data_IF_467249005154
#
_entry.id   IF_467249005154
#
_cell.length_a   1.000
_cell.length_b   1.000
_cell.length_c   1.000
_cell.angle_alpha   90.00
_cell.angle_beta   90.00
_cell.angle_gamma   90.00
#
_symmetry.space_group_name_H-M   'P 1'
#
loop_
_entity.id
_entity.type
_entity.pdbx_description
1 polymer ?
#
# COMPACT_ATOMS: atom_id res chain seq x y z
N UNK A 1 -23.15 21.72 -37.13
CA UNK A 1 -22.66 20.50 -37.99
C UNK A 1 -22.18 19.24 -36.73
N UNK A 2 -22.91 18.00 -36.86
CA UNK A 2 -22.58 17.47 -35.79
C UNK A 2 -21.90 16.21 -36.59
N UNK A 3 -20.76 15.75 -36.06
CA UNK A 3 -19.84 15.07 -36.72
C UNK A 3 -20.88 13.22 -36.51
N UNK A 4 -20.47 12.08 -37.42
CA UNK A 4 -21.35 11.41 -37.34
C UNK A 4 -20.86 10.42 -36.46
N UNK A 5 -21.25 9.71 -35.50
CA UNK A 5 -20.66 8.86 -35.09
C UNK A 5 -20.05 7.53 -35.48
N UNK A 6 -18.94 7.13 -35.51
CA UNK A 6 -18.44 5.90 -35.83
C UNK A 6 -19.17 4.58 -35.09
N UNK A 7 -20.09 4.22 -35.48
CA UNK A 7 -20.73 2.77 -35.18
C UNK A 7 -19.42 1.82 -35.12
N UNK A 8 -18.69 1.55 -33.56
CA UNK A 8 -17.74 0.27 -33.87
C UNK A 8 -18.69 -1.11 -33.82
N UNK A 9 -18.85 -2.04 -34.95
CA UNK A 9 -19.43 -3.29 -35.16
C UNK A 9 -18.25 -3.65 -33.86
N UNK A 10 -18.64 -4.62 -32.77
CA UNK A 10 -18.00 -5.11 -31.34
C UNK A 10 -17.10 -6.34 -32.37
N UNK A 11 -16.27 -6.12 -32.13
CA UNK A 11 -15.37 -7.66 -31.76
C UNK A 11 -14.98 -7.21 -30.53
N UNK A 12 -16.14 -8.56 -30.25
CA UNK A 12 -16.00 -9.19 -28.64
C UNK A 12 -14.53 -9.61 -28.29
N UNK A 13 -13.77 -9.11 -28.34
CA UNK A 13 -12.64 -9.17 -27.57
C UNK A 13 -13.33 -10.51 -26.68
N UNK A 14 -13.03 -12.06 -26.92
CA UNK A 14 -13.00 -12.54 -25.94
C UNK A 14 -12.24 -12.96 -25.17
N UNK A 15 -12.38 -12.71 -23.96
CA UNK A 15 -11.51 -12.76 -22.99
C UNK A 15 -11.42 -14.31 -22.63
N UNK A 16 -9.96 -14.54 -22.57
CA UNK A 16 -9.74 -15.98 -22.18
C UNK A 16 -10.73 -16.31 -20.83
N UNK A 17 -11.66 -17.12 -20.49
CA UNK A 17 -12.68 -17.62 -19.22
C UNK A 17 -12.21 -18.29 -19.14
N UNK A 18 -10.45 -18.39 -18.32
CA UNK A 18 -10.20 -19.11 -17.58
C UNK A 18 -11.36 -19.96 -16.11
N UNK A 19 -11.63 -21.52 -16.11
CA UNK A 19 -12.26 -21.78 -15.24
C UNK A 19 -11.94 -21.27 -13.83
N UNK A 20 -12.88 -21.03 -13.25
CA UNK A 20 -12.51 -20.22 -11.68
C UNK A 20 -11.41 -21.06 -10.83
N UNK A 21 -11.43 -22.62 -10.94
CA UNK A 21 -10.47 -23.20 -10.63
C UNK A 21 -9.04 -23.39 -10.97
N UNK A 22 -8.91 -23.36 -12.29
CA UNK A 22 -7.10 -22.51 -13.26
C UNK A 22 -7.12 -20.94 -12.09
N UNK A 23 -7.89 -20.32 -12.32
CA UNK A 23 -7.36 -18.76 -11.93
C UNK A 23 -7.22 -18.90 -10.41
N UNK A 24 -8.07 -20.10 -9.43
CA UNK A 24 -7.54 -20.03 -8.44
C UNK A 24 -6.13 -20.81 -8.23
N UNK A 25 -6.14 -21.59 -8.75
CA UNK A 25 -4.90 -22.31 -9.00
C UNK A 25 -3.18 -21.41 -9.37
N UNK A 26 -3.31 -20.56 -10.76
CA UNK A 26 -2.38 -19.57 -10.91
C UNK A 26 -2.77 -18.35 -9.51
N UNK A 27 -3.45 -17.92 -8.98
CA UNK A 27 -2.80 -16.95 -7.87
C UNK A 27 -2.45 -17.48 -6.71
N UNK A 28 -2.66 -18.95 -6.61
CA UNK A 28 -2.03 -19.45 -5.31
C UNK A 28 -0.43 -19.60 -5.80
N UNK A 29 -0.07 -20.26 -7.50
CA UNK A 29 0.90 -20.38 -7.57
C UNK A 29 2.00 -18.94 -7.28
N UNK A 30 1.06 -17.78 -8.13
CA UNK A 30 1.93 -16.42 -7.99
C UNK A 30 2.11 -15.93 -6.45
N UNK A 31 1.08 -16.27 -5.37
CA UNK A 31 1.51 -16.15 -4.22
C UNK A 31 3.11 -16.74 -3.39
N UNK A 32 3.19 -18.40 -4.16
CA UNK A 32 4.38 -18.48 -4.14
C UNK A 32 5.58 -18.00 -4.58
N UNK A 33 5.05 -17.45 -5.79
CA UNK A 33 6.14 -17.36 -6.44
C UNK A 33 6.74 -15.73 -6.54
N UNK A 34 5.92 -15.33 -5.49
CA UNK A 34 6.06 -13.85 -5.59
C UNK A 34 5.28 -13.27 -4.39
N UNK A 35 6.02 -13.69 -3.41
CA UNK A 35 5.79 -13.41 -2.38
C UNK A 35 5.87 -11.65 -1.89
N UNK A 36 4.95 -11.00 -1.48
CA UNK A 36 5.24 -9.91 -1.18
C UNK A 36 5.24 -9.38 0.40
N UNK A 37 4.31 -9.83 1.27
CA UNK A 37 3.86 -10.09 2.85
C UNK A 37 5.37 -10.41 3.00
N UNK A 38 6.20 -11.63 2.77
CA UNK A 38 7.29 -12.03 3.71
C UNK A 38 8.52 -11.23 3.99
N UNK A 39 8.80 -10.09 2.64
CA UNK A 39 9.75 -9.29 2.78
C UNK A 39 9.54 -8.66 3.47
N UNK A 40 7.93 -7.40 3.83
CA UNK A 40 7.35 -6.44 4.30
C UNK A 40 7.78 -6.82 5.52
N UNK A 41 6.53 -8.01 6.09
CA UNK A 41 6.91 -8.17 7.65
C UNK A 41 8.15 -8.60 7.74
N UNK A 42 9.24 -9.00 7.38
CA UNK A 42 10.53 -8.97 7.79
C UNK A 42 11.22 -7.76 7.96
N UNK A 43 11.28 -7.20 7.17
CA UNK A 43 11.93 -5.68 7.03
C UNK A 43 10.94 -4.48 7.88
N UNK A 44 9.53 -4.85 8.50
CA UNK A 44 8.52 -4.10 9.47
C UNK A 44 9.47 -4.41 10.95
N UNK A 45 9.70 -6.20 11.22
CA UNK A 45 10.51 -6.77 12.42
C UNK A 45 11.99 -6.20 12.22
N UNK A 46 12.76 -6.03 10.93
CA UNK A 46 13.71 -5.17 11.66
C UNK A 46 13.82 -3.89 12.26
N UNK A 47 13.39 -3.53 11.63
CA UNK A 47 13.09 -1.96 12.30
C UNK A 47 12.07 -1.80 13.61
N UNK A 48 10.85 -2.62 14.29
CA UNK A 48 10.32 -2.36 14.92
C UNK A 48 11.01 -1.66 16.08
N UNK A 49 12.55 -2.25 16.66
CA UNK A 49 13.17 -2.10 17.87
C UNK A 49 13.32 -0.67 17.99
N UNK A 50 12.84 -0.08 17.45
CA UNK A 50 13.23 1.62 16.99
C UNK A 50 12.20 2.17 17.48
N UNK A 51 11.05 1.75 17.40
CA UNK A 51 9.61 1.87 17.69
C UNK A 51 9.16 1.47 19.06
N UNK A 52 9.59 1.21 20.08
CA UNK A 52 9.28 0.93 21.28
C UNK A 52 9.06 1.94 21.78
N UNK A 53 8.12 2.27 22.56
CA UNK A 53 7.11 3.16 23.41
C UNK A 53 6.28 4.86 22.44
N UNK A 54 6.57 4.36 21.15
CA UNK A 54 6.46 5.55 20.53
C UNK A 54 4.91 5.07 19.80
N UNK A 55 4.15 6.21 18.78
CA UNK A 55 2.49 5.96 18.30
C UNK A 55 2.67 5.73 17.24
N UNK A 56 2.00 4.82 16.65
CA UNK A 56 2.50 4.17 15.19
C UNK A 56 0.62 3.95 14.67
N UNK A 57 1.01 4.74 13.66
CA UNK A 57 -0.34 4.66 12.30
C UNK A 57 -0.27 3.48 11.58
N UNK A 58 -1.05 2.13 11.30
CA UNK A 58 -1.61 1.40 10.17
C UNK A 58 -2.78 1.99 9.33
N UNK A 59 -2.56 2.64 8.10
CA UNK A 59 -3.79 2.63 6.94
C UNK A 59 -3.74 1.60 6.34
N UNK A 60 -5.29 1.37 6.07
CA UNK A 60 -4.98 -0.10 5.09
C UNK A 60 -4.92 -1.20 5.81
N UNK A 61 -5.45 -1.10 6.96
CA UNK A 61 -5.33 -2.68 7.80
C UNK A 61 -5.55 -3.89 7.57
N UNK A 62 -6.86 -3.30 6.52
CA UNK A 62 -7.61 -5.03 6.57
C UNK A 62 -8.42 -5.69 6.83
N UNK A 63 -8.61 -6.71 6.43
CA UNK A 63 -9.27 -7.94 7.45
C UNK A 63 -8.16 -8.18 8.17
N UNK A 64 -8.08 -8.35 9.56
CA UNK A 64 -6.95 -9.02 10.32
C UNK A 64 -7.09 -9.97 10.99
N UNK A 65 -8.06 -11.01 10.30
CA UNK A 65 -9.08 -12.27 10.44
C UNK A 65 -8.26 -12.98 9.86
N UNK A 66 -7.90 -12.33 8.43
CA UNK A 66 -7.25 -13.38 7.36
C UNK A 66 -5.62 -12.61 7.31
N UNK A 67 -5.35 -11.47 7.57
CA UNK A 67 -3.89 -11.25 7.02
C UNK A 67 -3.52 -10.59 8.49
N UNK A 68 -2.70 -11.03 8.98
CA UNK A 68 -1.40 -10.60 10.45
C UNK A 68 -1.29 -8.90 10.18
N UNK A 69 -2.25 -8.15 11.03
CA UNK A 69 -1.79 -6.72 11.61
C UNK A 69 -0.35 -7.13 11.76
N UNK A 70 0.06 -6.02 11.24
CA UNK A 70 1.33 -5.34 12.03
C UNK A 70 1.78 -5.19 13.05
N UNK A 71 0.43 -5.01 13.96
CA UNK A 71 0.50 -4.77 15.50
C UNK A 71 1.60 -5.42 16.48
N UNK A 72 1.07 -6.99 15.98
CA UNK A 72 1.85 -8.21 16.93
C UNK A 72 3.48 -7.45 16.55
N UNK A 73 4.15 -7.45 15.52
CA UNK A 73 5.48 -6.63 15.29
C UNK A 73 5.62 -5.58 16.08
N UNK A 74 5.14 -4.71 16.47
CA UNK A 74 5.03 -3.19 17.46
C UNK A 74 4.11 -3.71 18.50
N UNK A 75 4.38 -4.89 18.91
CA UNK A 75 3.71 -4.99 20.36
C UNK A 75 4.59 -4.10 21.78
N UNK A 76 5.27 -3.61 21.41
CA UNK A 76 5.96 -2.36 22.57
C UNK A 76 5.45 -1.07 21.96
N UNK A 77 4.92 -0.57 20.96
CA UNK A 77 4.26 0.52 20.84
C UNK A 77 3.67 1.29 21.92
N UNK A 78 3.76 2.47 22.27
CA UNK A 78 2.73 3.24 23.24
C UNK A 78 1.45 2.89 22.51
N UNK A 79 1.17 3.64 21.69
CA UNK A 79 -0.27 3.29 20.52
C UNK A 79 -0.25 2.69 19.64
N UNK A 80 -0.86 1.97 19.05
CA UNK A 80 -0.82 1.38 17.76
C UNK A 80 -2.35 1.82 17.43
N UNK A 81 -2.55 2.44 16.23
CA UNK A 81 -3.82 2.94 15.62
C UNK A 81 -3.94 1.99 14.07
N UNK A 82 -4.94 1.60 14.43
CA UNK A 82 -5.85 0.80 12.91
C UNK A 82 -6.63 1.48 12.14
N UNK A 83 -6.16 1.51 10.78
CA UNK A 83 -7.29 2.49 10.75
C UNK A 83 -7.64 2.10 8.83
N UNK A 84 -8.71 2.05 8.18
CA UNK A 84 -9.22 1.54 7.00
C UNK A 84 -10.53 2.62 6.61
N UNK A 85 -10.46 2.22 5.38
CA UNK A 85 -11.72 2.78 4.89
C UNK A 85 -13.24 2.27 4.56
N UNK A 86 -12.93 0.92 5.06
CA UNK A 86 -13.95 -0.38 5.41
C UNK A 86 -14.66 -0.29 6.59
N UNK A 87 -15.54 0.61 7.14
CA UNK A 87 -16.23 0.60 8.29
C UNK A 87 -16.32 -0.84 8.80
N UNK A 88 -16.78 -1.81 8.18
CA UNK A 88 -17.46 -3.30 8.61
C UNK A 88 -16.00 -3.47 9.17
N UNK A 89 -14.38 -3.58 9.22
CA UNK A 89 -13.26 -4.07 9.59
C UNK A 89 -13.28 -3.77 10.98
N UNK A 90 -14.07 -2.77 12.01
CA UNK A 90 -13.95 -2.48 12.91
C UNK A 90 -12.68 -1.83 13.42
N UNK A 91 -11.85 -0.94 12.18
CA UNK A 91 -10.87 -0.09 12.80
C UNK A 91 -11.84 1.29 12.61
N UNK A 92 -10.58 2.01 13.13
CA UNK A 92 -10.88 4.01 13.24
C UNK A 92 -11.07 4.52 11.40
N UNK A 93 -11.90 4.53 10.98
CA UNK A 93 -12.28 5.28 9.62
C UNK A 93 -11.20 6.26 9.62
N UNK A 94 -10.76 5.90 8.51
CA UNK A 94 -9.72 6.86 7.60
C UNK A 94 -9.70 7.00 6.06
N UNK A 95 -9.76 7.77 5.66
CA UNK A 95 -9.92 7.88 3.78
C UNK A 95 -8.95 9.30 3.79
N UNK A 96 -7.36 8.82 3.50
CA UNK A 96 -6.08 9.82 2.92
C UNK A 96 -6.43 10.21 2.17
N UNK A 97 -7.17 10.37 0.99
CA UNK A 97 -7.37 10.91 0.06
C UNK A 97 -8.68 12.48 0.28
N UNK A 98 -8.83 12.11 1.75
CA UNK A 98 -9.88 13.15 1.69
C UNK A 98 -9.60 14.39 3.24
N UNK A 99 -10.15 15.22 3.37
CA UNK A 99 -9.70 15.87 4.94
C UNK A 99 -9.69 15.13 6.09
N UNK A 100 -8.22 15.07 6.39
CA UNK A 100 -8.01 14.50 7.69
C UNK A 100 -8.67 15.30 9.15
N UNK A 101 -9.44 14.17 9.75
CA UNK A 101 -9.99 14.31 11.30
C UNK A 101 -9.48 14.06 12.06
N UNK A 102 -7.92 13.76 11.85
CA UNK A 102 -7.06 13.05 13.13
C UNK A 102 -6.12 14.19 13.38
N UNK A 103 -6.62 14.94 14.78
CA UNK A 103 -5.22 15.89 15.33
C UNK A 103 -3.93 15.05 15.54
N UNK A 104 -4.16 14.14 16.09
CA UNK A 104 -2.87 13.21 16.39
C UNK A 104 -2.10 12.91 15.53
N UNK A 105 -0.67 13.03 15.57
CA UNK A 105 0.58 12.43 15.02
C UNK A 105 1.40 11.76 15.90
N UNK A 106 1.99 10.87 14.26
CA UNK A 106 2.42 9.53 14.74
C UNK A 106 3.82 9.69 14.71
N UNK A 107 4.82 8.99 15.28
CA UNK A 107 5.97 8.96 15.28
C UNK A 107 6.10 7.90 13.76
N UNK A 108 5.28 6.85 13.85
CA UNK A 108 5.66 5.92 12.26
C UNK A 108 4.10 5.72 11.89
N UNK A 109 4.15 6.01 10.68
CA UNK A 109 3.12 5.91 9.59
C UNK A 109 3.35 4.38 8.39
N UNK A 110 2.44 3.39 8.97
CA UNK A 110 2.61 2.56 8.22
C UNK A 110 1.80 2.42 7.00
N UNK A 111 1.78 2.75 5.62
CA UNK A 111 1.22 2.78 4.27
C UNK A 111 1.54 1.56 3.32
N UNK A 112 1.09 0.27 3.86
CA UNK A 112 1.92 -0.78 2.37
C UNK A 112 0.78 -1.45 2.28
N UNK A 113 1.20 -1.49 1.00
CA UNK A 113 0.06 -1.98 -0.26
C UNK A 113 -1.54 -1.42 0.06
N UNK A 114 -1.53 -0.13 -0.11
CA UNK A 114 -2.16 0.88 0.13
C UNK A 114 -2.67 1.70 -1.19
N UNK A 115 -1.25 2.10 -1.50
CA UNK A 115 -1.30 3.26 -2.69
C UNK A 115 -1.52 2.96 -3.96
N UNK A 116 -1.85 1.91 -4.54
CA UNK A 116 -1.69 0.87 -5.58
C UNK A 116 -3.71 1.14 -5.83
N UNK A 117 -4.26 1.28 -4.86
CA UNK A 117 -5.21 1.55 -4.28
C UNK A 117 -6.33 2.59 -4.83
N UNK A 118 -5.09 3.59 -4.77
CA UNK A 118 -5.55 5.45 -4.42
C UNK A 118 -5.37 5.68 -5.82
N UNK A 119 -6.46 7.03 -6.61
CA UNK A 119 -6.69 7.36 -8.06
C UNK A 119 -5.60 8.90 -7.63
N UNK A 120 -6.36 9.42 -6.68
CA UNK A 120 -5.50 10.97 -6.19
C UNK A 120 -4.77 10.54 -5.01
N UNK A 121 -3.11 10.55 -5.68
CA UNK A 121 -1.52 9.94 -5.18
C UNK A 121 -1.47 11.16 -4.21
N UNK A 122 -1.58 12.48 -4.98
CA UNK A 122 -0.68 14.13 -4.32
C UNK A 122 -1.69 14.15 -3.17
N UNK A 123 -2.97 13.81 -3.11
CA UNK A 123 -3.87 14.76 -1.74
C UNK A 123 -3.60 13.10 -0.46
N UNK A 124 -3.22 11.64 -0.78
CA UNK A 124 -2.80 10.79 0.05
C UNK A 124 -1.49 11.20 0.62
N UNK A 125 -0.41 11.68 -0.36
CA UNK A 125 0.57 11.81 -0.14
C UNK A 125 0.72 13.16 1.21
N UNK A 126 0.09 14.38 0.68
CA UNK A 126 0.09 15.39 1.69
C UNK A 126 -0.78 14.85 2.91
N UNK A 127 -1.52 13.88 3.26
CA UNK A 127 -2.14 13.72 4.19
C UNK A 127 -1.35 12.49 4.91
N UNK A 128 -0.51 11.91 4.09
CA UNK A 128 0.51 10.95 5.16
C UNK A 128 1.83 11.70 6.02
N UNK A 129 2.05 13.10 4.92
CA UNK A 129 2.84 13.98 5.69
C UNK A 129 2.10 15.00 6.80
N UNK A 130 0.86 14.97 6.59
CA UNK A 130 0.17 15.52 7.82
C UNK A 130 0.37 14.97 8.73
N UNK A 131 -0.23 13.64 9.18
CA UNK A 131 -0.01 12.31 9.96
C UNK A 131 1.17 12.26 10.61
N UNK A 132 2.44 12.50 10.23
CA UNK A 132 3.40 12.58 10.99
C UNK A 132 4.09 13.63 11.78
N UNK A 133 4.35 13.81 12.55
CA UNK A 133 5.39 13.95 13.70
C UNK A 133 6.04 15.04 12.68
N UNK A 134 7.50 15.89 13.39
CA UNK A 134 8.39 16.57 12.84
C UNK A 134 9.29 15.48 12.86
N UNK A 135 10.31 14.75 12.10
CA UNK A 135 11.08 14.12 12.04
C UNK A 135 10.85 12.28 11.98
N UNK A 136 9.03 12.42 12.28
CA UNK A 136 8.80 11.05 11.78
C UNK A 136 8.69 10.29 10.89
N UNK A 137 8.48 9.00 10.82
CA UNK A 137 8.78 7.76 9.98
C UNK A 137 7.43 7.56 9.01
N UNK A 138 8.03 7.41 7.99
CA UNK A 138 7.05 7.01 7.20
C UNK A 138 7.61 5.30 6.40
N UNK A 139 6.73 4.56 6.19
CA UNK A 139 7.05 2.93 5.48
C UNK A 139 5.82 2.99 4.58
N UNK A 140 6.23 3.00 3.26
CA UNK A 140 5.93 2.57 2.28
C UNK A 140 5.63 1.32 1.39
N UNK A 141 5.01 0.44 1.42
CA UNK A 141 5.12 -0.75 0.22
C UNK A 141 4.42 -0.72 -0.61
N UNK A 142 4.64 -0.98 -1.92
CA UNK A 142 3.89 -1.30 -3.22
C UNK A 142 4.07 -2.51 -3.81
N UNK A 143 2.88 -3.16 -4.75
CA UNK A 143 3.64 -4.47 -5.50
C UNK A 143 4.00 -3.77 -6.80
N UNK A 144 5.15 -4.44 -7.84
CA UNK A 144 5.32 -4.05 -9.27
C UNK A 144 4.83 -4.97 -9.99
N UNK A 145 5.46 -6.36 -9.69
CA UNK A 145 5.09 -7.50 -10.58
C UNK A 145 4.47 -8.14 -9.96
N UNK A 146 2.82 -7.78 -10.01
CA UNK A 146 1.56 -8.82 -9.46
C UNK A 146 0.44 -8.62 -10.13
N UNK A 147 -0.40 -9.63 -9.99
CA UNK A 147 -1.48 -9.52 -10.74
C UNK A 147 -2.58 -8.62 -9.59
N UNK A 148 -3.88 -8.26 -10.86
CA UNK A 148 -4.48 -7.51 -10.66
C UNK A 148 -5.59 -7.97 -9.32
N UNK A 149 -5.58 -7.23 -8.65
CA UNK A 149 -6.65 -7.75 -7.47
C UNK A 149 -7.08 -6.29 -7.03
N UNK A 150 -8.21 -6.47 -5.67
CA UNK A 150 -9.18 -5.54 -5.37
C UNK A 150 -9.63 -4.71 -6.22
N UNK A 151 -9.97 -5.27 -7.21
CA UNK A 151 -10.63 -4.44 -8.76
C UNK A 151 -12.42 -3.84 -8.63
N UNK A 152 -12.61 -2.15 -9.03
CA UNK A 152 -11.95 -2.34 -10.04
C UNK A 152 -10.54 -0.97 -9.60
N UNK A 153 -10.53 -1.02 -7.97
CA UNK A 153 -9.73 0.00 -7.70
C UNK A 153 -7.98 -0.39 -7.69
N UNK A 154 -7.66 -1.29 -8.18
CA UNK A 154 -6.28 -1.52 -8.47
C UNK A 154 -5.65 -0.39 -9.76
N UNK A 155 -5.37 0.65 -9.42
CA UNK A 155 -4.82 1.95 -10.42
C UNK A 155 -2.94 1.80 -10.74
N UNK A 156 -2.49 1.64 -9.83
CA UNK A 156 -1.16 2.00 -9.90
C UNK A 156 -0.45 0.47 -9.62
N UNK A 157 1.25 0.30 -10.59
CA UNK A 157 1.78 -0.13 -10.30
C UNK A 157 3.34 0.95 -10.18
N UNK A 158 3.73 1.23 -9.23
CA UNK A 158 4.81 2.64 -8.98
C UNK A 158 6.16 1.85 -9.36
N UNK A 159 6.97 2.42 -9.99
CA UNK A 159 8.42 2.11 -10.59
C UNK A 159 9.18 3.03 -9.16
N UNK A 160 10.43 2.32 -8.71
CA UNK A 160 11.31 3.35 -7.89
C UNK A 160 11.22 4.29 -8.65
N UNK A 161 11.44 5.13 -9.18
CA UNK A 161 11.66 6.05 -9.61
C UNK A 161 10.43 6.96 -9.49
N UNK A 162 9.23 6.96 -9.92
CA UNK A 162 7.88 7.26 -9.60
C UNK A 162 7.95 7.55 -7.91
N UNK A 163 8.14 6.63 -7.01
CA UNK A 163 8.12 7.20 -5.90
C UNK A 163 9.10 7.79 -4.86
N UNK A 164 10.39 7.88 -5.49
CA UNK A 164 11.17 8.70 -5.57
C UNK A 164 10.93 10.09 -5.78
N UNK A 165 10.31 10.18 -6.93
CA UNK A 165 9.96 11.82 -7.22
C UNK A 165 8.23 12.21 -6.66
N UNK A 166 7.06 11.57 -6.17
CA UNK A 166 6.14 11.36 -5.69
C UNK A 166 6.36 11.71 -3.99
N UNK A 167 7.70 11.02 -3.47
CA UNK A 167 7.91 11.50 -2.28
C UNK A 167 9.30 11.94 -1.96
N UNK A 168 9.71 13.46 -2.78
CA UNK A 168 10.86 14.72 -2.70
C UNK A 168 10.79 14.89 -1.48
N UNK A 169 10.06 15.69 -0.98
CA UNK A 169 9.57 16.19 0.41
C UNK A 169 10.07 15.25 1.49
N UNK A 170 10.66 14.33 1.65
CA UNK A 170 10.93 13.35 2.38
C UNK A 170 12.36 12.69 1.99
N UNK A 171 13.27 12.69 3.15
CA UNK A 171 14.84 12.20 2.96
C UNK A 171 14.13 10.28 3.30
N UNK A 172 15.07 10.17 2.08
CA UNK A 172 15.12 8.54 1.51
C UNK A 172 16.29 7.77 3.13
N UNK A 173 15.44 6.92 4.05
CA UNK A 173 16.35 6.04 4.73
C UNK A 173 16.76 4.79 4.12
N UNK A 174 15.91 4.37 3.81
CA UNK A 174 16.37 3.17 3.56
C UNK A 174 15.33 2.25 2.00
N UNK A 175 15.87 1.73 1.05
CA UNK A 175 15.17 1.05 -0.06
C UNK A 175 15.24 -0.38 0.16
N UNK A 176 13.77 -1.37 0.07
CA UNK A 176 14.17 -2.36 -0.19
C UNK A 176 14.01 -2.70 -1.49
N UNK A 177 13.58 -3.98 -2.25
CA UNK A 177 13.42 -3.93 -3.74
C UNK A 177 12.98 -6.09 -3.46
N UNK A 178 11.99 -6.35 -3.97
CA UNK A 178 11.90 -7.66 -3.43
C UNK A 178 12.22 -8.46 -5.12
N UNK A 179 12.43 -9.31 -5.22
CA UNK A 179 12.50 -10.08 -6.63
C UNK A 179 13.99 -9.33 -7.36
N UNK A 180 13.98 -9.59 -8.82
CA UNK A 180 15.82 -9.06 -9.09
C UNK A 180 15.15 -8.04 -9.64
N UNK A 181 16.30 -6.83 -9.79
CA UNK A 181 16.68 -5.64 -9.96
C UNK A 181 15.80 -4.72 -11.55
N UNK A 182 15.64 -5.83 -12.39
CA UNK A 182 14.93 -5.69 -13.34
C UNK A 182 13.13 -5.96 -14.00
N UNK A 183 13.46 -7.03 -12.62
CA UNK A 183 11.46 -7.46 -12.51
C UNK A 183 11.13 -7.78 -10.94
N UNK A 184 11.19 -6.30 -10.29
CA UNK A 184 11.14 -6.53 -8.87
C UNK A 184 9.52 -6.81 -8.62
N UNK A 185 9.29 -7.42 -7.71
CA UNK A 185 7.89 -8.09 -7.41
C UNK A 185 7.12 -6.84 -5.84
N UNK A 186 7.92 -6.43 -5.31
CA UNK A 186 7.54 -5.21 -4.49
C UNK A 186 8.93 -4.07 -4.10
N UNK A 187 8.62 -2.97 -4.44
CA UNK A 187 9.44 -2.07 -2.86
C UNK A 187 8.74 -1.62 -1.99
N UNK A 188 9.88 -1.41 -0.90
CA UNK A 188 9.48 -0.82 0.40
C UNK A 188 10.66 -0.12 0.48
N UNK A 189 9.98 1.18 1.16
CA UNK A 189 10.50 2.04 1.24
C UNK A 189 10.29 3.05 2.38
N UNK A 190 11.42 3.20 3.72
CA UNK A 190 11.94 4.24 4.70
C UNK A 190 11.65 5.51 4.73
N UNK A 191 10.87 6.70 4.95
CA UNK A 191 11.20 7.62 4.86
C UNK A 191 11.29 8.92 5.97
N UNK A 192 11.74 9.77 6.25
CA UNK A 192 11.39 10.86 7.23
C UNK A 192 10.85 11.96 6.79
N UNK A 193 10.14 12.43 7.50
CA UNK A 193 9.51 13.99 7.49
C UNK A 193 10.58 14.60 7.75
N UNK A 194 10.77 15.86 6.85
CA UNK A 194 11.87 16.78 7.37
C UNK A 194 10.93 17.41 8.47
#
# INVERSE_FOLDING_TARGET
>A
MVSPYIKNKGSAVRFCNWPPMILNLIRRIVHILLPTRRPLYRFLKSISPDYKNLDILEIGSGDTSINQSAEHIFSNAKLFVQTDVNDSLGHKYLDITSAIQIEEKFDLVLCTNVLEHIFDINSAIQNLRYLLKDRGHLVVSVPFIYPLHDEPKDYWRFTEHALKKLFSDFKILTIKRTGIRQFPTQYIFLFQKH
#
